data_IF_633842707526
#
_entry.id   IF_633842707526
#
_cell.length_a   1.000
_cell.length_b   1.000
_cell.length_c   1.000
_cell.angle_alpha   90.00
_cell.angle_beta   90.00
_cell.angle_gamma   90.00
#
_symmetry.space_group_name_H-M   'P 1'
#
loop_
_entity.id
_entity.type
_entity.pdbx_description
1 polymer ?
#
# COMPACT_ATOMS: atom_id res chain seq x y z
N UNK A 1 -20.80 44.89 62.74
CA UNK A 1 -19.78 44.56 62.13
C UNK A 1 -18.48 43.62 61.77
N UNK A 2 -18.78 42.20 61.40
CA UNK A 2 -18.19 41.44 61.73
C UNK A 2 -18.79 40.26 60.51
N UNK A 3 -18.40 40.17 59.07
CA UNK A 3 -18.44 39.64 57.95
C UNK A 3 -17.31 38.62 57.87
N UNK A 4 -17.81 37.35 58.36
CA UNK A 4 -17.22 36.01 57.43
C UNK A 4 -17.81 35.70 56.63
N UNK A 5 -17.04 34.33 56.07
CA UNK A 5 -17.09 34.12 54.57
C UNK A 5 -16.91 34.99 53.57
N UNK A 6 -15.50 34.64 52.38
CA UNK A 6 -15.47 33.79 51.27
C UNK A 6 -14.21 33.20 51.16
N UNK A 7 -14.10 32.18 52.33
CA UNK A 7 -12.14 31.06 51.18
C UNK A 7 -13.05 30.07 51.17
N UNK A 8 -12.54 29.53 50.21
CA UNK A 8 -12.08 28.30 49.29
C UNK A 8 -11.51 28.32 48.01
N UNK A 9 -10.44 27.71 47.34
CA UNK A 9 -10.25 26.82 45.96
C UNK A 9 -10.17 28.07 44.83
N UNK A 10 -9.27 28.90 44.87
CA UNK A 10 -8.53 29.54 43.21
C UNK A 10 -7.27 28.67 43.24
N UNK A 11 -6.88 27.57 43.07
CA UNK A 11 -5.44 26.77 42.63
C UNK A 11 -5.57 25.60 41.75
N UNK A 12 -5.80 25.97 40.58
CA UNK A 12 -5.38 24.96 39.27
C UNK A 12 -5.17 25.70 38.13
N UNK A 13 -3.98 26.78 38.36
CA UNK A 13 -3.26 26.52 37.19
C UNK A 13 -1.98 26.12 37.43
N UNK A 14 -2.05 24.88 37.24
CA UNK A 14 -0.54 23.96 36.80
C UNK A 14 -0.36 23.66 35.58
N UNK A 15 0.03 24.94 34.75
CA UNK A 15 1.19 24.66 33.74
C UNK A 15 0.57 23.03 33.24
N UNK A 16 -0.41 22.56 31.91
CA UNK A 16 -0.70 21.84 30.96
C UNK A 16 0.48 22.55 30.12
N UNK A 17 1.73 22.64 30.25
CA UNK A 17 2.86 22.83 28.83
C UNK A 17 2.58 21.93 28.24
N UNK A 18 2.08 21.18 26.89
CA UNK A 18 1.91 20.87 26.36
C UNK A 18 3.37 20.71 25.79
N UNK A 19 4.15 19.70 26.04
CA UNK A 19 5.45 18.84 25.18
C UNK A 19 4.65 18.81 23.50
N UNK A 20 4.46 20.53 23.41
CA UNK A 20 4.99 20.40 21.79
C UNK A 20 6.68 20.22 21.38
N UNK A 21 6.16 18.87 20.86
CA UNK A 21 8.35 18.55 20.71
C UNK A 21 8.29 18.86 19.10
N UNK A 22 9.59 19.90 19.67
CA UNK A 22 9.80 20.42 18.75
C UNK A 22 10.29 19.57 17.64
N UNK A 23 9.77 19.24 16.69
CA UNK A 23 9.61 19.07 15.28
C UNK A 23 10.84 19.75 14.28
N UNK A 24 12.14 18.97 14.25
CA UNK A 24 13.12 20.10 13.21
C UNK A 24 12.59 20.28 12.13
N UNK A 25 11.29 19.87 11.52
CA UNK A 25 11.43 20.55 10.51
C UNK A 25 9.39 21.10 10.48
N UNK A 26 9.05 21.98 9.94
CA UNK A 26 7.97 22.30 9.80
C UNK A 26 6.81 21.33 9.87
N UNK A 27 5.49 22.21 10.36
CA UNK A 27 3.98 21.24 10.26
C UNK A 27 3.83 20.64 8.77
N UNK A 28 3.62 21.92 7.90
CA UNK A 28 3.32 21.95 6.47
C UNK A 28 4.15 20.98 5.69
N UNK A 29 5.79 20.83 5.97
CA UNK A 29 6.56 19.37 5.74
C UNK A 29 5.91 18.40 5.94
N UNK A 30 6.02 18.28 7.42
CA UNK A 30 5.34 16.59 7.62
C UNK A 30 3.99 16.31 7.02
N UNK A 31 2.86 17.08 7.03
CA UNK A 31 1.69 16.87 6.79
C UNK A 31 1.87 16.83 5.11
N UNK A 32 2.97 17.44 4.56
CA UNK A 32 3.09 16.63 3.23
C UNK A 32 3.57 15.61 2.86
N UNK A 33 4.50 15.54 3.61
CA UNK A 33 5.31 14.01 3.56
C UNK A 33 4.59 12.51 4.49
N UNK A 34 3.54 13.03 5.13
CA UNK A 34 2.70 11.83 6.09
C UNK A 34 2.08 10.55 5.17
N UNK A 35 1.59 10.98 4.09
CA UNK A 35 1.09 9.71 3.28
C UNK A 35 1.91 9.38 2.55
N UNK A 36 2.10 8.39 1.65
CA UNK A 36 2.76 7.63 0.28
C UNK A 36 2.49 6.31 0.39
N UNK A 37 2.77 5.65 -0.79
CA UNK A 37 2.85 4.77 -1.06
C UNK A 37 4.43 4.21 -0.72
N UNK A 38 4.50 3.75 0.58
CA UNK A 38 5.65 3.82 1.96
C UNK A 38 5.57 2.52 2.32
N UNK A 39 4.90 1.36 1.05
CA UNK A 39 5.49 -0.13 1.03
C UNK A 39 6.25 -0.22 0.20
N UNK A 40 7.65 -0.10 -0.46
CA UNK A 40 7.84 -0.55 -1.32
C UNK A 40 8.19 -2.14 -1.32
N UNK A 41 8.03 -3.16 -0.83
CA UNK A 41 8.06 -4.03 -1.27
C UNK A 41 6.86 -5.05 -1.97
N UNK A 42 5.65 -4.05 -1.57
CA UNK A 42 4.79 -4.50 -2.84
C UNK A 42 4.56 -3.57 -3.95
N UNK A 43 3.92 -4.38 -5.06
CA UNK A 43 3.36 -2.83 -5.85
C UNK A 43 2.83 -1.73 -5.91
N UNK A 44 1.64 -1.78 -5.26
CA UNK A 44 1.13 -0.81 -4.22
C UNK A 44 0.64 -0.80 -3.47
N UNK A 45 0.78 0.10 -2.17
CA UNK A 45 0.37 -0.08 -0.99
C UNK A 45 0.62 1.57 -0.15
N UNK A 46 -0.27 2.31 0.11
CA UNK A 46 -0.17 3.44 1.13
C UNK A 46 -0.22 3.21 2.55
N UNK A 47 0.71 3.70 3.27
CA UNK A 47 0.58 3.82 4.84
C UNK A 47 1.14 5.03 5.11
N UNK A 48 0.88 5.76 6.19
CA UNK A 48 1.10 6.79 6.77
C UNK A 48 2.78 6.86 6.99
N UNK A 49 3.70 7.64 7.19
CA UNK A 49 4.67 7.67 8.40
C UNK A 49 4.12 7.51 9.30
N UNK A 50 3.76 7.25 10.40
CA UNK A 50 3.27 6.80 11.89
C UNK A 50 3.05 5.16 12.37
N UNK A 51 4.13 5.10 13.18
CA UNK A 51 3.54 3.69 13.31
C UNK A 51 2.58 2.70 14.08
N UNK A 52 1.94 1.73 13.93
CA UNK A 52 1.08 0.96 14.39
C UNK A 52 -0.41 1.59 13.67
N UNK A 53 -0.43 1.89 12.72
CA UNK A 53 -1.55 2.43 11.83
C UNK A 53 -2.56 2.15 10.45
N UNK A 54 -2.70 2.71 9.77
CA UNK A 54 -3.50 2.33 8.52
C UNK A 54 -2.68 2.11 7.91
N UNK A 55 -2.66 0.85 7.15
CA UNK A 55 -2.00 -0.04 6.55
C UNK A 55 -3.08 -0.40 5.09
N UNK A 56 -2.26 -0.29 3.86
CA UNK A 56 -3.32 -0.69 2.74
C UNK A 56 -2.22 -1.19 1.64
N UNK A 57 -2.88 -2.23 0.62
CA UNK A 57 -2.62 -2.84 -0.43
C UNK A 57 -3.33 -2.99 -1.50
N UNK A 58 -2.62 -3.59 -2.68
CA UNK A 58 -3.68 -3.50 -3.54
C UNK A 58 -2.92 -5.38 -4.07
N UNK A 59 -3.86 -6.15 -4.30
CA UNK A 59 -3.90 -7.67 -5.37
C UNK A 59 -4.51 -7.54 -6.32
N UNK A 60 -4.36 -8.41 -6.97
CA UNK A 60 -4.54 -8.90 -8.82
C UNK A 60 -4.13 -9.80 -9.14
N UNK A 61 -5.44 -10.80 -9.92
CA UNK A 61 -4.79 -11.61 -10.86
C UNK A 61 -6.11 -12.14 -11.81
N UNK A 62 -5.61 -12.99 -12.83
CA UNK A 62 -6.24 -13.43 -13.61
C UNK A 62 -7.34 -14.50 -13.45
N UNK A 63 -8.49 -14.57 -13.38
CA UNK A 63 -9.54 -15.97 -12.27
C UNK A 63 -10.25 -16.70 -13.31
N UNK A 64 -9.62 -17.07 -14.79
CA UNK A 64 -9.90 -17.83 -15.81
C UNK A 64 -10.04 -19.12 -15.76
N UNK A 65 -8.88 -19.56 -14.70
CA UNK A 65 -8.33 -21.07 -14.67
C UNK A 65 -8.09 -21.51 -13.27
N UNK A 66 -8.69 -22.82 -12.96
CA UNK A 66 -8.73 -23.19 -11.78
C UNK A 66 -7.20 -23.44 -11.33
N UNK A 67 -6.29 -23.63 -12.29
CA UNK A 67 -4.77 -24.35 -11.96
C UNK A 67 -3.69 -23.20 -11.72
N UNK A 68 -4.23 -22.37 -12.60
CA UNK A 68 -3.64 -20.69 -12.11
C UNK A 68 -3.33 -19.88 -11.17
N UNK A 69 -4.41 -19.65 -10.93
CA UNK A 69 -4.90 -18.53 -10.00
C UNK A 69 -3.98 -18.50 -8.79
N UNK A 70 -3.82 -19.84 -8.14
CA UNK A 70 -3.08 -20.04 -6.80
C UNK A 70 -1.50 -19.25 -6.99
N UNK A 71 -1.40 -19.29 -8.65
CA UNK A 71 0.27 -19.29 -8.74
C UNK A 71 0.24 -18.04 -9.57
N UNK A 72 -0.46 -17.11 -9.96
CA UNK A 72 -0.93 -15.92 -10.85
C UNK A 72 -1.13 -14.38 -9.59
N UNK A 73 -2.13 -14.54 -8.81
CA UNK A 73 -1.97 -13.50 -7.51
C UNK A 73 -1.07 -12.68 -7.43
N UNK A 74 -0.87 -11.84 -7.68
CA UNK A 74 0.22 -10.31 -7.48
C UNK A 74 0.19 -9.76 -6.47
N UNK A 75 1.17 -9.08 -4.97
CA UNK A 75 1.29 -8.34 -4.03
C UNK A 75 2.62 -7.71 -3.91
N UNK A 76 3.37 -8.79 -3.51
CA UNK A 76 4.84 -8.35 -3.31
C UNK A 76 5.35 -8.39 -4.58
N UNK A 77 6.65 -7.30 -4.47
CA UNK A 77 7.55 -7.48 -5.93
C UNK A 77 8.14 -8.75 -5.93
N UNK A 78 8.00 -9.07 -6.78
CA UNK A 78 8.89 -10.42 -7.31
C UNK A 78 9.77 -10.45 -8.41
N UNK A 79 10.87 -11.08 -8.81
CA UNK A 79 11.77 -10.87 -9.70
C UNK A 79 11.21 -11.62 -11.23
N UNK A 80 10.56 -13.10 -10.65
CA UNK A 80 10.23 -14.03 -11.80
C UNK A 80 8.87 -14.17 -12.24
N UNK A 81 7.90 -13.41 -11.39
CA UNK A 81 6.02 -13.18 -11.71
C UNK A 81 5.68 -13.15 -13.22
N UNK A 82 6.49 -12.66 -14.19
CA UNK A 82 6.51 -13.02 -15.46
C UNK A 82 5.79 -11.66 -15.65
N UNK A 83 6.45 -10.39 -15.29
CA UNK A 83 6.22 -9.06 -15.43
C UNK A 83 7.08 -8.59 -16.86
N UNK A 84 6.50 -7.52 -17.54
CA UNK A 84 7.39 -7.20 -18.81
C UNK A 84 7.72 -5.41 -18.58
N UNK A 85 7.82 -5.18 -17.13
CA UNK A 85 8.06 -4.26 -16.24
C UNK A 85 7.09 -3.86 -15.71
N UNK A 86 7.63 -3.02 -14.66
CA UNK A 86 6.93 -2.05 -13.95
C UNK A 86 7.78 -1.36 -12.63
N UNK A 87 6.74 0.25 -12.58
CA UNK A 87 7.65 0.95 -12.18
C UNK A 87 6.86 2.48 -12.73
N UNK A 88 7.23 3.72 -11.05
CA UNK A 88 6.72 4.85 -11.56
C UNK A 88 7.15 5.69 -12.70
N UNK A 89 6.16 5.92 -13.53
CA UNK A 89 6.38 6.48 -14.71
C UNK A 89 6.66 8.50 -14.28
N UNK A 90 6.05 8.74 -13.37
CA UNK A 90 6.36 9.71 -12.57
C UNK A 90 5.65 10.12 -10.95
N UNK A 91 6.60 10.49 -10.07
CA UNK A 91 6.03 10.11 -8.91
C UNK A 91 7.13 11.43 -8.19
N UNK A 92 6.65 12.44 -7.11
CA UNK A 92 7.09 13.36 -6.10
C UNK A 92 6.30 12.55 -4.91
N UNK A 93 7.32 12.39 -3.80
CA UNK A 93 6.68 11.45 -2.14
C UNK A 93 5.77 12.95 -1.87
N UNK A 94 6.46 14.56 -2.37
CA UNK A 94 5.12 14.90 -1.86
C UNK A 94 3.65 15.52 -2.50
N UNK A 95 3.47 15.14 -3.51
CA UNK A 95 2.24 15.21 -4.06
C UNK A 95 1.74 14.14 -4.86
N UNK A 96 2.24 13.10 -5.11
CA UNK A 96 1.93 11.72 -5.96
C UNK A 96 3.03 11.17 -7.30
N UNK A 97 1.76 10.55 -7.85
CA UNK A 97 2.44 10.20 -9.45
C UNK A 97 1.52 9.24 -9.84
N UNK A 98 2.24 8.53 -11.33
CA UNK A 98 1.58 7.34 -11.70
C UNK A 98 2.58 6.25 -11.62
N UNK A 99 2.07 5.34 -11.53
CA UNK A 99 3.17 3.53 -12.09
C UNK A 99 2.43 3.03 -12.83
N UNK A 100 3.24 2.21 -13.66
CA UNK A 100 2.48 1.38 -14.49
C UNK A 100 3.28 0.17 -14.56
N UNK A 101 2.14 -1.37 -14.49
CA UNK A 101 2.99 -2.33 -14.20
C UNK A 101 2.30 -2.82 -15.65
N UNK A 102 2.99 -3.44 -16.76
CA UNK A 102 2.99 -4.51 -17.23
C UNK A 102 2.99 -6.33 -17.39
N UNK A 103 1.92 -6.55 -16.83
CA UNK A 103 1.75 -7.62 -16.34
C UNK A 103 1.14 -8.96 -17.43
N UNK A 104 2.10 -9.20 -18.05
CA UNK A 104 2.24 -10.04 -19.20
C UNK A 104 1.71 -11.70 -18.74
N UNK A 105 2.04 -11.80 -17.69
CA UNK A 105 1.54 -13.26 -16.98
C UNK A 105 -0.13 -13.53 -16.67
N UNK A 106 -0.27 -12.45 -16.52
CA UNK A 106 -1.76 -12.21 -16.22
C UNK A 106 -2.57 -12.03 -17.51
N UNK A 107 -1.81 -10.80 -19.00
CA UNK A 107 -2.02 -11.01 -19.56
C UNK A 107 -2.85 -9.06 -20.06
N UNK A 108 -2.46 -8.18 -18.31
CA UNK A 108 -3.10 -6.98 -18.18
C UNK A 108 -1.96 -6.11 -17.88
N UNK A 109 -2.03 -4.86 -18.34
CA UNK A 109 -1.49 -3.76 -17.56
C UNK A 109 -2.51 -2.82 -17.00
N UNK A 110 -1.33 -3.03 -15.65
CA UNK A 110 -2.04 -2.22 -14.56
C UNK A 110 -1.54 -0.69 -14.36
N UNK A 111 -2.49 0.31 -14.16
CA UNK A 111 -1.59 1.49 -13.90
C UNK A 111 -2.64 2.32 -12.44
N UNK A 112 -1.65 2.10 -11.51
CA UNK A 112 -1.80 2.82 -10.01
C UNK A 112 -1.76 4.30 -9.97
N UNK A 113 -2.34 5.38 -9.99
CA UNK A 113 -2.38 6.80 -9.66
C UNK A 113 -2.47 7.18 -8.24
N UNK A 114 -1.65 7.78 -7.49
CA UNK A 114 -1.66 8.29 -6.53
C UNK A 114 -1.25 9.72 -6.29
N UNK A 115 -2.16 10.39 -5.46
CA UNK A 115 -2.63 11.92 -5.17
C UNK A 115 -3.02 12.40 -4.07
N UNK A 116 -2.19 13.38 -3.84
CA UNK A 116 -2.38 14.43 -2.11
C UNK A 116 -3.47 15.33 -2.45
N UNK A 117 -4.56 15.32 -1.37
CA UNK A 117 -5.05 16.94 -1.82
C UNK A 117 -4.93 17.58 -0.32
N UNK A 118 -5.10 18.52 -0.78
CA UNK A 118 -4.07 20.16 0.23
C UNK A 118 -3.42 19.78 0.77
N UNK A 119 -2.15 19.03 -0.05
CA UNK A 119 -0.94 19.12 0.76
C UNK A 119 -0.85 18.05 1.66
N UNK A 120 -1.87 16.71 1.44
CA UNK A 120 -2.15 15.31 2.69
C UNK A 120 -2.67 16.33 3.69
N UNK A 121 -3.61 16.99 4.00
CA UNK A 121 -4.21 17.40 4.83
C UNK A 121 -5.34 17.13 4.68
N UNK A 122 -6.01 16.87 3.56
CA UNK A 122 -7.11 16.52 2.85
C UNK A 122 -7.71 15.42 2.80
N UNK A 123 -6.34 14.41 2.77
CA UNK A 123 -6.22 13.42 2.43
C UNK A 123 -5.76 12.66 1.75
N UNK A 124 -5.98 11.41 0.62
CA UNK A 124 -5.53 10.98 -0.54
C UNK A 124 -6.16 9.99 -1.35
N UNK A 125 -6.18 9.85 -2.77
CA UNK A 125 -6.77 9.20 -3.90
C UNK A 125 -5.47 8.22 -4.21
N UNK A 126 -6.65 7.30 -4.47
CA UNK A 126 -5.79 6.18 -5.27
C UNK A 126 -6.64 5.85 -6.35
N UNK A 127 -6.20 5.76 -8.11
CA UNK A 127 -7.25 5.41 -9.42
C UNK A 127 -5.90 4.02 -9.23
N UNK A 128 -7.14 3.08 -9.57
CA UNK A 128 -6.68 1.86 -10.34
C UNK A 128 -7.25 1.57 -10.92
N UNK A 129 -6.43 1.29 -11.96
CA UNK A 129 -6.78 1.08 -13.72
C UNK A 129 -6.19 -0.14 -14.12
N UNK A 130 -7.09 -1.43 -14.83
CA UNK A 130 -6.68 -2.48 -15.75
C UNK A 130 -6.99 -2.48 -16.78
N UNK A 131 -5.86 -2.66 -18.01
CA UNK A 131 -6.41 -2.69 -19.10
C UNK A 131 -5.71 -3.79 -19.92
N UNK A 132 -6.54 -5.13 -20.37
CA UNK A 132 -5.94 -6.58 -20.90
C UNK A 132 -5.46 -6.28 -22.45
N UNK A 133 -4.43 -6.35 -21.92
CA UNK A 133 -3.57 -6.53 -23.76
C UNK A 133 -3.81 -7.17 -24.55
N UNK A 134 -3.76 -6.46 -25.98
CA UNK A 134 -4.01 -7.10 -26.94
C UNK A 134 -3.22 -8.28 -27.69
N UNK A 135 -2.09 -8.72 -26.87
CA UNK A 135 -1.03 -9.96 -27.06
C UNK A 135 -1.71 -10.84 -26.30
N UNK A 136 -2.58 -10.45 -25.10
CA UNK A 136 -2.89 -11.81 -23.96
C UNK A 136 -3.05 -12.97 -24.89
N UNK A 137 -2.56 -13.71 -23.73
CA UNK A 137 -2.78 -15.67 -24.11
C UNK A 137 -4.21 -15.89 -23.95
N UNK A 138 -5.65 -16.57 -24.25
CA UNK A 138 -6.03 -17.06 -23.81
C UNK A 138 -6.02 -18.54 -22.64
N UNK A 139 -6.63 -18.19 -21.35
CA UNK A 139 -6.67 -19.38 -20.15
C UNK A 139 -7.48 -20.36 -20.67
N UNK A 140 -7.31 -21.25 -20.25
CA UNK A 140 -7.74 -22.60 -20.24
C UNK A 140 -9.28 -22.13 -20.22
N UNK A 141 -9.70 -21.75 -19.01
CA UNK A 141 -11.30 -21.06 -19.04
C UNK A 141 -11.22 -20.08 -19.58
N UNK A 142 -11.16 -19.36 -20.87
CA UNK A 142 -11.29 -17.63 -21.17
C UNK A 142 -12.40 -18.01 -22.19
N UNK A 143 -13.32 -17.36 -21.93
CA UNK A 143 -14.74 -17.25 -22.78
C UNK A 143 -14.74 -16.16 -23.47
N UNK A 144 -13.69 -15.64 -24.31
CA UNK A 144 -13.86 -14.50 -25.68
C UNK A 144 -12.29 -14.51 -25.90
N UNK A 145 -12.28 -13.18 -26.21
CA UNK A 145 -11.00 -12.83 -26.65
C UNK A 145 -10.35 -11.88 -24.70
N UNK A 146 -9.53 -11.33 -25.80
CA UNK A 146 -8.87 -10.35 -24.67
C UNK A 146 -9.12 -9.39 -23.86
N UNK A 147 -10.70 -8.64 -24.46
CA UNK A 147 -11.27 -7.74 -23.44
C UNK A 147 -12.44 -8.27 -23.26
N UNK A 148 -12.30 -9.49 -23.02
CA UNK A 148 -13.80 -10.35 -21.75
C UNK A 148 -12.93 -11.36 -21.24
N UNK A 149 -11.67 -10.34 -20.99
CA UNK A 149 -11.04 -11.28 -19.90
C UNK A 149 -11.26 -11.07 -18.38
N UNK A 150 -10.98 -12.25 -17.56
CA UNK A 150 -11.69 -11.88 -16.13
C UNK A 150 -10.82 -11.67 -15.41
N UNK A 151 -10.80 -10.75 -14.15
CA UNK A 151 -9.80 -10.12 -13.26
C UNK A 151 -10.29 -10.03 -12.32
N UNK A 152 -9.72 -10.35 -11.00
CA UNK A 152 -10.38 -10.44 -9.83
C UNK A 152 -9.04 -9.08 -9.28
N UNK A 153 -9.72 -8.26 -8.78
CA UNK A 153 -8.86 -7.37 -7.62
C UNK A 153 -9.03 -7.02 -6.60
N UNK A 154 -7.87 -7.28 -5.50
CA UNK A 154 -8.16 -6.83 -4.19
C UNK A 154 -7.36 -5.72 -3.85
N UNK A 155 -8.61 -5.15 -2.47
CA UNK A 155 -7.61 -3.65 -2.05
C UNK A 155 -7.88 -4.35 -0.64
N UNK A 156 -6.66 -4.24 0.07
CA UNK A 156 -6.73 -4.59 1.78
C UNK A 156 -6.71 -3.09 2.30
N UNK A 157 -7.22 -3.35 4.00
CA UNK A 157 -7.10 -2.06 4.77
C UNK A 157 -7.07 -2.82 6.08
N UNK A 158 -6.12 -2.61 6.73
CA UNK A 158 -6.04 -2.79 7.97
C UNK A 158 -5.49 -1.94 8.87
N UNK A 159 -5.92 -2.25 10.69
CA UNK A 159 -5.42 -1.17 11.37
C UNK A 159 -4.72 -1.78 12.49
N UNK A 160 -3.36 -1.51 12.70
CA UNK A 160 -2.48 -1.76 13.62
C UNK A 160 -2.85 -1.18 14.87
N UNK A 161 -2.49 -1.49 15.97
CA UNK A 161 -2.56 -0.82 17.60
C UNK A 161 -3.63 -0.62 17.61
N UNK A 162 -3.73 0.91 18.52
CA UNK A 162 -4.86 1.54 18.61
C UNK A 162 -5.59 2.00 18.04
N UNK A 163 -6.78 1.36 17.56
CA UNK A 163 -8.17 2.02 16.81
C UNK A 163 -8.89 0.96 16.07
N UNK A 164 -9.97 2.01 14.93
CA UNK A 164 -10.88 0.65 14.37
C UNK A 164 -11.10 1.07 13.43
N UNK A 165 -11.36 -0.21 12.70
CA UNK A 165 -11.94 0.55 11.15
C UNK A 165 -13.26 -0.48 11.01
N UNK A 166 -14.06 0.09 10.56
CA UNK A 166 -15.45 -0.69 10.18
C UNK A 166 -16.15 -0.01 8.94
N UNK A 167 -16.87 -1.11 8.24
CA UNK A 167 -17.70 -1.00 7.06
C UNK A 167 -18.83 -0.55 7.47
N UNK A 168 -19.07 0.61 6.98
CA UNK A 168 -20.58 0.80 6.97
C UNK A 168 -21.83 0.06 6.05
N UNK A 169 -22.86 -0.14 6.36
CA UNK A 169 -23.95 -0.55 6.36
C UNK A 169 -23.64 -2.35 5.93
N UNK A 170 -23.01 -2.65 6.78
CA UNK A 170 -22.79 -4.43 7.22
C UNK A 170 -23.83 -5.15 6.48
N UNK A 171 -25.48 -5.01 6.75
CA UNK A 171 -26.23 -5.74 6.79
C UNK A 171 -26.85 -5.93 5.10
N UNK A 172 -25.98 -4.60 4.18
CA UNK A 172 -26.42 -4.56 2.76
C UNK A 172 -25.72 -5.03 2.52
N UNK A 173 -24.14 -5.10 2.88
CA UNK A 173 -23.25 -5.85 2.07
C UNK A 173 -22.97 -7.69 2.17
N UNK A 174 -23.94 -8.06 3.78
CA UNK A 174 -23.63 -9.02 4.00
C UNK A 174 -24.38 -10.66 2.85
N UNK A 175 -25.80 -10.25 2.39
CA UNK A 175 -26.55 -11.12 1.59
C UNK A 175 -25.59 -11.67 0.34
N UNK A 176 -25.70 -10.14 -0.33
CA UNK A 176 -25.26 -10.41 -1.97
C UNK A 176 -24.04 -9.25 -2.28
N UNK A 177 -23.33 -8.60 -1.30
CA UNK A 177 -22.68 -8.05 -1.64
C UNK A 177 -23.09 -6.64 -1.63
N UNK A 178 -21.68 -5.25 -1.76
CA UNK A 178 -22.55 -4.00 -1.66
C UNK A 178 -22.58 -3.43 -3.26
N UNK A 179 -23.93 -2.98 -3.35
CA UNK A 179 -24.19 -2.32 -4.25
C UNK A 179 -23.77 -0.66 -4.39
N UNK A 180 -22.71 -0.46 -5.11
CA UNK A 180 -22.11 1.02 -4.89
C UNK A 180 -20.73 0.57 -4.46
N UNK A 181 -20.91 2.20 -3.89
CA UNK A 181 -19.36 2.54 -2.97
C UNK A 181 -19.45 1.74 -1.69
N UNK A 182 -18.41 1.37 -0.91
CA UNK A 182 -17.88 0.78 -0.05
C UNK A 182 -16.83 1.86 0.61
N UNK A 183 -17.90 1.98 1.93
CA UNK A 183 -17.40 3.00 2.80
C UNK A 183 -16.96 2.65 4.07
N UNK A 184 -15.68 2.63 4.60
CA UNK A 184 -15.37 2.41 6.24
C UNK A 184 -15.51 3.89 7.04
N UNK A 185 -15.60 3.75 7.63
CA UNK A 185 -14.92 4.77 9.21
C UNK A 185 -14.29 4.15 9.64
N UNK A 186 -12.87 5.01 10.38
CA UNK A 186 -11.73 4.51 10.89
C UNK A 186 -11.25 5.48 11.69
N UNK A 187 -10.70 5.28 12.83
CA UNK A 187 -10.40 6.17 13.73
C UNK A 187 -8.73 5.63 14.34
N UNK A 188 -7.86 6.20 14.20
CA UNK A 188 -6.45 5.96 14.09
C UNK A 188 -6.00 7.06 15.85
N UNK A 189 -5.33 6.74 16.69
CA UNK A 189 -4.55 7.40 17.96
C UNK A 189 -4.07 8.49 17.02
N UNK A 190 -3.24 8.66 16.02
CA UNK A 190 -2.46 9.70 15.61
C UNK A 190 -3.22 10.23 14.24
N UNK A 191 -4.23 9.31 14.05
CA UNK A 191 -5.22 10.09 12.12
C UNK A 191 -5.78 10.70 12.83
N UNK A 192 -6.55 10.83 14.31
CA UNK A 192 -8.04 10.75 14.09
C UNK A 192 -9.24 10.04 13.73
N UNK A 193 -10.56 10.75 13.41
CA UNK A 193 -11.58 9.76 12.60
C UNK A 193 -11.17 10.45 11.04
N UNK A 194 -11.33 9.39 10.40
CA UNK A 194 -11.21 9.38 8.76
C UNK A 194 -12.71 8.35 8.62
N UNK A 195 -12.30 8.41 7.11
CA UNK A 195 -12.97 7.55 6.06
C UNK A 195 -12.26 7.37 4.70
N UNK A 196 -12.77 5.89 4.21
CA UNK A 196 -11.74 5.24 3.60
C UNK A 196 -13.25 4.80 2.82
N UNK A 197 -13.04 5.32 1.44
CA UNK A 197 -14.25 4.94 0.12
C UNK A 197 -13.61 4.74 -0.95
N UNK A 198 -14.14 2.99 -1.36
CA UNK A 198 -13.98 2.41 -2.84
C UNK A 198 -14.86 2.57 -3.37
N UNK A 199 -14.56 3.19 -4.72
CA UNK A 199 -15.74 3.57 -5.20
C UNK A 199 -16.42 2.06 -6.09
N UNK A 200 -17.32 2.58 -6.31
CA UNK A 200 -18.06 1.92 -8.20
C UNK A 200 -18.65 2.57 -8.64
N UNK A 201 -17.50 2.62 -10.27
CA UNK A 201 -18.35 3.86 -11.14
C UNK A 201 -18.80 3.43 -11.90
N UNK A 202 -19.98 3.91 -12.64
CA UNK A 202 -20.64 3.03 -14.07
C UNK A 202 -19.60 3.06 -15.01
N UNK A 203 -19.68 1.86 -15.75
CA UNK A 203 -19.38 1.78 -16.82
C UNK A 203 -18.25 0.73 -17.08
N UNK A 204 -17.56 -0.36 -15.70
CA UNK A 204 -17.13 -1.37 -15.05
C UNK A 204 -17.73 -2.15 -16.15
N UNK A 205 -17.34 -3.28 -16.60
CA UNK A 205 -18.34 -4.64 -16.99
C UNK A 205 -17.46 -5.63 -15.64
N UNK A 206 -18.81 -6.41 -15.87
CA UNK A 206 -18.60 -7.54 -14.40
C UNK A 206 -19.04 -9.06 -14.99
N UNK A 207 -18.30 -10.08 -15.14
CA UNK A 207 -18.75 -11.28 -15.65
C UNK A 207 -20.03 -11.84 -14.73
N UNK A 208 -21.04 -11.94 -16.19
CA UNK A 208 -22.70 -12.57 -15.77
C UNK A 208 -21.95 -14.23 -16.10
N UNK A 209 -22.85 -15.20 -15.55
CA UNK A 209 -23.27 -16.77 -15.73
C UNK A 209 -24.17 -16.82 -15.19
N UNK A 210 -24.78 -18.60 -15.87
CA UNK A 210 -25.90 -18.95 -15.73
C UNK A 210 -26.01 -20.35 -14.52
N UNK A 211 -24.98 -20.77 -13.69
CA UNK A 211 -24.80 -21.32 -12.83
C UNK A 211 -25.66 -20.77 -11.67
N UNK A 212 -26.31 -21.14 -10.48
CA UNK A 212 -27.07 -21.09 -9.95
C UNK A 212 -26.16 -20.43 -8.51
N UNK A 213 -25.19 -20.28 -8.68
CA UNK A 213 -23.96 -20.08 -7.84
C UNK A 213 -24.22 -17.84 -7.91
N UNK A 214 -24.29 -17.86 -9.13
CA UNK A 214 -24.36 -16.55 -9.35
C UNK A 214 -25.62 -15.61 -8.71
N UNK A 215 -26.60 -15.94 -8.67
CA UNK A 215 -27.99 -15.83 -7.83
C UNK A 215 -27.41 -15.55 -6.27
N UNK A 216 -26.96 -16.49 -5.78
CA UNK A 216 -26.18 -16.10 -4.24
C UNK A 216 -25.06 -15.37 -3.75
N UNK A 217 -24.34 -14.82 -5.40
CA UNK A 217 -23.28 -14.15 -4.93
C UNK A 217 -22.81 -13.36 -6.26
N UNK A 218 -23.97 -12.36 -6.86
CA UNK A 218 -23.85 -11.82 -8.30
C UNK A 218 -22.14 -10.83 -7.92
N UNK A 219 -21.58 -11.12 -9.29
CA UNK A 219 -20.31 -10.80 -9.42
C UNK A 219 -20.25 -9.18 -9.74
N UNK A 220 -21.28 -8.59 -9.67
CA UNK A 220 -21.47 -6.82 -10.10
C UNK A 220 -22.04 -6.14 -8.71
N UNK A 221 -21.41 -6.83 -7.90
CA UNK A 221 -21.46 -6.41 -6.29
C UNK A 221 -19.89 -6.69 -5.78
N UNK A 222 -19.42 -5.13 -4.81
CA UNK A 222 -18.32 -5.28 -4.32
C UNK A 222 -18.49 -6.49 -2.99
N UNK A 223 -17.63 -7.21 -3.31
CA UNK A 223 -17.69 -8.34 -2.41
C UNK A 223 -16.51 -7.71 -0.61
N UNK A 224 -16.84 -7.89 0.57
CA UNK A 224 -16.06 -7.33 1.58
C UNK A 224 -15.52 -8.88 2.59
N UNK A 225 -14.77 -8.88 3.09
CA UNK A 225 -14.28 -9.99 4.06
C UNK A 225 -13.58 -9.31 5.36
N UNK A 226 -14.01 -9.08 6.41
CA UNK A 226 -13.51 -8.64 8.11
C UNK A 226 -13.20 -9.55 8.41
N UNK A 227 -11.97 -9.55 9.33
CA UNK A 227 -11.57 -10.56 9.93
C UNK A 227 -10.26 -9.79 11.35
N UNK A 228 -10.38 -10.24 12.25
CA UNK A 228 -9.63 -10.52 13.36
C UNK A 228 -8.32 -10.94 13.13
N UNK A 229 -6.88 -10.85 12.78
CA UNK A 229 -6.04 -11.30 12.53
C UNK A 229 -5.02 -10.97 13.93
N UNK A 230 -3.75 -11.65 14.30
CA UNK A 230 -3.08 -11.10 15.34
C UNK A 230 -2.12 -9.65 14.03
N UNK A 231 -1.61 -9.02 15.32
CA UNK A 231 -1.26 -7.99 14.45
C UNK A 231 0.10 -8.03 13.39
N UNK A 232 0.90 -8.99 13.89
CA UNK A 232 2.17 -9.57 13.12
C UNK A 232 1.66 -10.27 12.03
N UNK A 233 0.75 -10.43 12.11
CA UNK A 233 0.03 -11.38 10.87
C UNK A 233 -0.66 -10.08 9.69
N UNK A 234 -0.84 -9.00 10.12
CA UNK A 234 -1.24 -8.01 9.18
C UNK A 234 -0.35 -8.11 7.78
N UNK A 235 0.50 -7.73 8.12
CA UNK A 235 1.08 -7.95 6.79
C UNK A 235 0.92 -9.32 5.65
N UNK A 236 0.35 -10.19 6.33
CA UNK A 236 0.45 -11.29 5.27
C UNK A 236 -1.11 -11.47 4.61
N UNK A 237 -1.49 -10.57 4.03
CA UNK A 237 -2.65 -10.14 2.80
C UNK A 237 -2.78 -11.17 1.93
N UNK A 238 -2.05 -11.81 1.56
CA UNK A 238 -2.10 -12.86 0.39
C UNK A 238 -2.45 -13.98 0.85
N UNK A 239 -2.15 -13.99 2.24
CA UNK A 239 -2.12 -15.70 2.62
C UNK A 239 -3.64 -15.51 3.74
N UNK A 240 -4.15 -14.39 3.97
CA UNK A 240 -5.37 -13.99 4.50
C UNK A 240 -6.60 -14.19 2.97
N UNK A 241 -6.14 -13.98 2.32
CA UNK A 241 -7.04 -13.93 1.13
C UNK A 241 -7.21 -15.28 0.87
N UNK A 242 -5.99 -16.24 0.81
CA UNK A 242 -6.41 -17.65 0.03
C UNK A 242 -7.09 -18.17 1.09
N UNK A 243 -6.91 -17.83 2.57
CA UNK A 243 -7.85 -18.35 3.49
C UNK A 243 -9.30 -18.45 3.59
N UNK A 244 -9.81 -17.14 2.79
CA UNK A 244 -10.94 -16.47 2.72
C UNK A 244 -11.44 -16.96 1.72
N UNK A 245 -10.60 -17.44 0.09
CA UNK A 245 -11.22 -18.10 -0.77
C UNK A 245 -11.08 -20.03 -0.79
N UNK A 246 -10.64 -20.24 -0.19
CA UNK A 246 -10.77 -21.29 0.94
C UNK A 246 -11.87 -22.14 1.29
N UNK A 247 -12.45 -21.13 2.31
CA UNK A 247 -14.11 -20.95 2.60
C UNK A 247 -15.22 -21.58 1.75
N UNK A 248 -14.82 -20.01 1.10
CA UNK A 248 -15.85 -20.31 -0.24
C UNK A 248 -15.57 -21.71 -1.72
N UNK A 249 -14.00 -21.87 -2.02
CA UNK A 249 -14.14 -22.96 -2.27
C UNK A 249 -14.39 -24.47 -1.95
N UNK A 250 -14.55 -24.55 -0.71
CA UNK A 250 -14.99 -25.63 0.45
C UNK A 250 -16.27 -25.39 0.60
N UNK A 251 -17.50 -24.69 0.88
CA UNK A 251 -18.81 -24.70 0.39
C UNK A 251 -19.07 -25.17 -1.21
N UNK A 252 -18.22 -24.94 -2.42
CA UNK A 252 -19.00 -25.04 -3.43
C UNK A 252 -18.53 -26.81 -3.54
N UNK A 253 -17.51 -27.08 -3.07
CA UNK A 253 -17.31 -28.83 -3.47
C UNK A 253 -18.10 -29.30 -2.22
N UNK A 254 -18.96 -28.93 -1.15
CA UNK A 254 -19.88 -29.27 -0.52
C UNK A 254 -21.26 -29.33 -1.17
N UNK A 255 -21.15 -28.21 -1.84
CA UNK A 255 -22.55 -27.89 -2.45
C UNK A 255 -22.80 -28.39 -3.77
N UNK A 256 -21.71 -28.50 -4.47
CA UNK A 256 -21.82 -28.74 -5.92
C UNK A 256 -20.94 -29.51 -6.62
N UNK A 257 -21.89 -30.99 -7.33
CA UNK A 257 -20.71 -32.46 -7.81
C UNK A 257 -19.54 -31.90 -9.07
N UNK A 258 -18.55 -32.64 -9.31
CA UNK A 258 -17.89 -32.31 -10.09
C UNK A 258 -18.04 -31.84 -11.52
N UNK A 259 -19.28 -32.18 -12.11
CA UNK A 259 -19.81 -31.64 -13.07
C UNK A 259 -20.57 -30.64 -13.21
N UNK A 260 -20.66 -29.70 -12.30
CA UNK A 260 -21.73 -28.52 -12.13
C UNK A 260 -21.14 -27.97 -10.90
N UNK A 261 -19.14 -27.67 -11.45
CA UNK A 261 -19.06 -26.60 -10.49
C UNK A 261 -19.03 -25.29 -10.97
N UNK A 262 -19.03 -24.07 -10.04
CA UNK A 262 -19.01 -22.66 -11.01
C UNK A 262 -17.96 -22.52 -11.67
N UNK A 263 -17.95 -21.76 -12.43
CA UNK A 263 -17.20 -20.88 -13.30
C UNK A 263 -15.20 -20.55 -12.68
N UNK A 264 -14.31 -20.35 -13.01
CA UNK A 264 -13.20 -20.22 -12.18
C UNK A 264 -13.37 -18.91 -11.46
N UNK A 265 -13.71 -17.73 -12.34
CA UNK A 265 -13.82 -16.38 -11.48
C UNK A 265 -15.34 -16.31 -10.67
N UNK A 266 -16.22 -17.30 -10.42
CA UNK A 266 -16.85 -17.31 -9.21
C UNK A 266 -16.17 -18.42 -8.10
N UNK A 267 -15.21 -19.33 -8.52
CA UNK A 267 -15.11 -20.15 -7.27
C UNK A 267 -14.08 -19.48 -6.72
N UNK A 268 -13.13 -17.96 -7.08
CA UNK A 268 -11.90 -17.50 -6.69
C UNK A 268 -12.38 -16.16 -6.15
N UNK A 269 -13.55 -16.54 -5.31
CA UNK A 269 -13.80 -15.24 -4.75
C UNK A 269 -14.17 -15.56 -3.09
N UNK A 270 -13.84 -13.98 -2.36
CA UNK A 270 -13.45 -13.99 -1.18
C UNK A 270 -14.73 -14.35 -0.12
N UNK A 271 -15.73 -14.88 0.61
CA UNK A 271 -16.58 -14.82 1.42
C UNK A 271 -17.18 -13.80 1.19
N UNK A 272 -18.48 -13.02 1.52
CA UNK A 272 -19.14 -11.26 2.23
C UNK A 272 -19.09 -12.09 3.73
N UNK A 273 -18.47 -11.07 4.37
CA UNK A 273 -18.36 -11.11 5.69
C UNK A 273 -17.58 -9.47 6.04
N UNK A 274 -18.68 -8.77 5.92
CA UNK A 274 -18.89 -7.31 6.23
C UNK A 274 -19.05 -7.20 8.13
N UNK A 275 -18.00 -7.57 8.52
CA UNK A 275 -18.50 -8.02 10.21
C UNK A 275 -17.47 -6.51 10.51
N UNK A 276 -17.09 -7.12 12.08
CA UNK A 276 -15.80 -5.98 12.42
C UNK A 276 -14.48 -7.24 12.79
N UNK A 277 -13.54 -6.07 12.45
CA UNK A 277 -12.20 -6.74 12.17
C UNK A 277 -11.14 -5.42 12.42
N UNK A 278 -9.90 -6.05 12.37
CA UNK A 278 -8.62 -4.86 12.23
C UNK A 278 -8.08 -5.48 10.39
N UNK A 279 -8.67 -6.12 9.88
CA UNK A 279 -8.63 -6.06 8.39
C UNK A 279 -9.60 -6.39 7.64
N UNK A 280 -9.26 -6.11 6.27
CA UNK A 280 -10.71 -5.93 5.67
C UNK A 280 -10.25 -6.36 3.90
N UNK A 281 -10.69 -7.06 3.40
CA UNK A 281 -10.52 -7.62 1.66
C UNK A 281 -11.63 -7.13 1.28
N UNK A 282 -11.65 -6.24 -0.08
CA UNK A 282 -12.31 -5.78 -0.65
C UNK A 282 -12.51 -6.41 -2.01
N UNK A 283 -13.09 -7.36 -2.54
CA UNK A 283 -12.93 -7.76 -3.76
C UNK A 283 -13.86 -7.27 -4.79
N UNK A 284 -13.03 -6.47 -6.15
CA UNK A 284 -13.92 -6.49 -7.42
C UNK A 284 -13.77 -7.55 -8.80
N UNK A 285 -14.52 -8.02 -9.13
CA UNK A 285 -14.20 -8.76 -10.34
C UNK A 285 -14.74 -8.40 -11.62
N UNK A 286 -13.96 -8.24 -12.52
CA UNK A 286 -14.29 -7.18 -13.50
C UNK A 286 -14.14 -8.21 -14.90
N UNK A 287 -14.77 -8.06 -16.03
CA UNK A 287 -14.58 -8.32 -17.80
C UNK A 287 -13.98 -7.28 -17.94
N UNK A 288 -12.74 -7.50 -18.86
CA UNK A 288 -12.11 -6.38 -19.16
C UNK A 288 -11.56 -5.83 -18.88
N UNK A 289 -11.67 -3.67 -19.21
CA UNK A 289 -10.66 -3.04 -18.95
C UNK A 289 -11.85 -2.28 -17.68
N UNK A 290 -11.33 -1.92 -16.63
CA UNK A 290 -11.89 -1.72 -15.24
C UNK A 290 -10.97 -0.11 -15.16
N UNK A 291 -11.64 0.68 -14.12
CA UNK A 291 -11.49 1.70 -13.36
C UNK A 291 -12.04 1.78 -11.95
N UNK A 292 -11.48 2.53 -11.53
CA UNK A 292 -12.27 2.75 -9.89
C UNK A 292 -11.04 3.42 -8.82
N UNK A 293 -11.58 4.65 -8.10
CA UNK A 293 -11.28 5.13 -7.26
C UNK A 293 -11.13 4.81 -5.54
N UNK A 294 -10.07 4.76 -4.97
CA UNK A 294 -10.14 4.42 -3.16
C UNK A 294 -9.54 6.14 -2.51
N UNK A 295 -10.61 6.66 -2.13
CA UNK A 295 -10.38 8.10 -0.86
C UNK A 295 -10.26 7.67 0.50
N UNK A 296 -8.98 8.11 0.65
CA UNK A 296 -9.15 8.35 2.26
C UNK A 296 -8.93 10.01 2.04
N UNK A 297 -10.11 10.64 3.54
CA UNK A 297 -10.06 11.61 3.93
C UNK A 297 -10.43 11.56 4.96
N UNK A 298 -10.47 12.77 5.89
CA UNK A 298 -10.76 12.98 7.45
C UNK A 298 -11.81 12.77 7.80
N UNK A 299 -12.43 12.59 8.63
CA UNK A 299 -14.47 12.61 8.63
C UNK A 299 -15.13 13.54 8.57
N UNK A 300 -14.60 14.24 8.65
CA UNK A 300 -15.51 15.89 8.57
C UNK A 300 -15.41 16.48 6.87
N UNK A 301 -14.11 15.67 6.30
CA UNK A 301 -14.36 15.99 4.50
C UNK A 301 -15.13 15.53 3.51
N UNK A 302 -15.36 16.52 2.62
CA UNK A 302 -16.05 15.95 1.82
C UNK A 302 -15.33 15.18 0.83
N UNK A 303 -15.87 13.97 0.84
CA UNK A 303 -14.96 12.76 -0.56
C UNK A 303 -14.80 13.63 -1.53
N UNK A 304 -13.81 13.47 -2.34
CA UNK A 304 -13.35 13.95 -3.91
C UNK A 304 -14.20 12.80 -4.99
N UNK A 305 -14.33 13.52 -5.89
CA UNK A 305 -15.53 12.95 -7.07
C UNK A 305 -14.34 12.20 -8.11
N UNK A 306 -14.61 11.60 -8.61
CA UNK A 306 -13.50 10.66 -10.24
C UNK A 306 -13.46 12.13 -10.78
N UNK A 307 -13.98 13.19 -11.65
CA UNK A 307 -13.18 14.04 -11.55
C UNK A 307 -12.72 15.33 -10.92
N UNK A 308 -12.19 15.60 -9.55
CA UNK A 308 -11.40 15.76 -9.21
C UNK A 308 -10.14 15.23 -9.05
N UNK A 309 -10.48 13.52 -8.82
CA UNK A 309 -9.34 12.53 -9.61
C UNK A 309 -8.50 13.09 -9.99
N UNK A 310 -9.34 12.81 -11.55
CA UNK A 310 -8.83 13.06 -13.22
C UNK A 310 -7.95 14.46 -12.91
N UNK A 311 -8.29 15.16 -12.32
CA UNK A 311 -8.04 16.87 -12.44
C UNK A 311 -6.79 16.72 -11.64
N UNK A 312 -6.44 15.72 -10.63
CA UNK A 312 -5.51 16.18 -9.54
C UNK A 312 -4.16 15.25 -10.45
N UNK A 313 -5.14 14.20 -10.98
CA UNK A 313 -3.14 13.22 -11.57
C UNK A 313 -2.60 13.93 -12.45
N UNK A 314 -3.48 14.51 -13.03
CA UNK A 314 -3.47 15.32 -14.81
C UNK A 314 -1.96 17.05 -14.30
N UNK A 315 -2.69 17.38 -12.70
CA UNK A 315 -1.81 18.38 -11.74
C UNK A 315 -0.39 17.80 -11.61
N UNK A 316 -0.52 16.63 -10.75
CA UNK A 316 0.31 16.32 -10.24
C UNK A 316 1.68 15.79 -10.90
N UNK A 317 1.32 15.25 -12.25
CA UNK A 317 2.54 14.83 -13.69
C UNK A 317 2.97 16.24 -14.73
N UNK A 318 1.90 17.20 -14.20
CA UNK A 318 2.39 17.94 -14.82
C UNK A 318 3.58 18.99 -13.94
N UNK A 319 3.03 19.10 -12.21
CA UNK A 319 3.94 19.40 -11.43
C UNK A 319 5.29 18.95 -11.52
N UNK A 320 5.44 17.73 -11.67
CA UNK A 320 6.59 16.58 -11.68
C UNK A 320 7.00 17.40 -12.78
N UNK A 321 6.49 17.34 -13.76
CA UNK A 321 7.56 17.00 -15.13
C UNK A 321 8.40 18.47 -15.60
N UNK A 322 7.18 19.58 -14.99
CA UNK A 322 8.10 20.85 -14.96
C UNK A 322 9.21 21.04 -13.55
N UNK A 323 9.12 20.55 -12.68
CA UNK A 323 9.70 20.42 -11.29
C UNK A 323 11.17 19.47 -11.93
N UNK A 324 11.18 18.46 -12.43
CA UNK A 324 12.18 17.99 -13.33
C UNK A 324 13.05 18.10 -14.42
N UNK A 325 12.40 19.12 -15.25
CA UNK A 325 13.28 19.75 -16.16
C UNK A 325 14.15 20.87 -15.28
N UNK A 326 13.57 21.52 -14.39
CA UNK A 326 13.91 22.93 -13.68
C UNK A 326 15.56 21.98 -12.69
N UNK A 327 15.46 20.73 -12.09
CA UNK A 327 16.39 19.97 -11.22
C UNK A 327 17.14 19.38 -11.76
N UNK A 328 16.66 18.64 -12.87
CA UNK A 328 17.19 17.10 -13.01
C UNK A 328 17.61 16.55 -14.82
N UNK A 329 17.03 18.03 -15.32
CA UNK A 329 17.23 17.60 -16.92
C UNK A 329 18.35 16.93 -17.15
N UNK A 330 18.02 16.07 -18.43
CA UNK A 330 19.68 15.53 -19.01
C UNK A 330 19.99 16.83 -19.82
N UNK A 331 21.67 16.41 -19.07
CA UNK A 331 22.85 17.77 -19.98
C UNK A 331 23.22 17.04 -21.24
N UNK A 332 23.92 17.67 -22.02
CA UNK A 332 24.58 17.27 -23.33
C UNK A 332 25.51 16.26 -22.93
N UNK A 333 25.58 14.80 -23.62
CA UNK A 333 25.12 14.76 -24.95
C UNK A 333 23.25 14.14 -25.00
N UNK A 334 23.52 13.66 -23.84
CA UNK A 334 21.68 13.31 -23.57
C UNK A 334 20.65 13.96 -24.09
N UNK A 335 20.69 14.96 -24.62
CA UNK A 335 19.61 16.02 -25.34
C UNK A 335 18.04 15.41 -26.16
N UNK A 336 18.11 14.43 -26.52
CA UNK A 336 16.99 13.20 -26.98
C UNK A 336 16.11 13.44 -26.17
N UNK A 337 14.71 13.26 -26.64
CA UNK A 337 13.93 12.70 -25.47
C UNK A 337 13.38 11.47 -25.21
N UNK A 338 14.16 10.78 -25.75
CA UNK A 338 14.07 9.05 -25.31
C UNK A 338 15.25 9.34 -23.66
N UNK A 339 15.97 10.14 -23.70
CA UNK A 339 16.89 10.32 -22.17
C UNK A 339 16.08 11.47 -21.53
N UNK A 340 15.05 11.99 -21.36
CA UNK A 340 14.45 12.92 -20.35
C UNK A 340 13.24 11.57 -20.04
N UNK A 341 12.85 11.26 -20.94
CA UNK A 341 12.20 9.94 -20.25
C UNK A 341 12.09 9.31 -19.52
N UNK A 342 13.66 8.60 -19.94
CA UNK A 342 14.31 7.17 -19.40
C UNK A 342 14.48 7.94 -18.45
N UNK A 343 14.91 9.24 -17.89
CA UNK A 343 15.43 9.74 -16.48
C UNK A 343 14.72 10.07 -15.85
N UNK A 344 13.53 10.27 -16.20
CA UNK A 344 12.25 10.60 -15.56
C UNK A 344 11.98 9.23 -14.63
N UNK A 345 11.90 8.03 -15.20
CA UNK A 345 11.46 6.81 -15.06
C UNK A 345 12.45 6.43 -13.81
N UNK A 346 14.12 6.83 -14.12
CA UNK A 346 14.92 5.94 -13.01
C UNK A 346 14.59 6.64 -11.83
N UNK A 347 14.38 8.58 -12.09
CA UNK A 347 14.58 8.94 -10.55
C UNK A 347 13.16 8.55 -9.90
N UNK A 348 12.10 9.21 -10.81
CA UNK A 348 10.86 8.32 -9.66
C UNK A 348 10.29 7.13 -9.43
N UNK A 349 11.38 6.14 -9.93
CA UNK A 349 11.49 4.53 -9.15
C UNK A 349 12.47 4.51 -7.97
N UNK A 350 13.96 5.61 -8.11
CA UNK A 350 14.49 6.14 -6.74
C UNK A 350 13.20 6.76 -5.53
N UNK A 351 12.60 7.88 -6.04
CA UNK A 351 11.80 8.24 -5.01
C UNK A 351 10.22 7.43 -4.43
N UNK A 352 10.17 6.63 -5.44
CA UNK A 352 9.03 5.62 -5.33
C UNK A 352 9.52 4.52 -4.54
N UNK A 353 10.70 4.16 -4.61
CA UNK A 353 11.15 3.55 -3.52
C UNK A 353 11.72 3.26 -2.08
N UNK A 354 11.03 4.86 -1.76
CA UNK A 354 11.32 5.12 -0.16
C UNK A 354 10.12 4.89 0.34
N UNK A 355 10.71 4.15 1.19
CA UNK A 355 9.80 3.58 2.59
C UNK A 355 9.42 4.07 3.73
N UNK A 356 8.49 3.52 4.65
CA UNK A 356 8.58 3.62 6.06
C UNK A 356 8.35 2.31 7.12
N UNK A 357 9.27 2.07 7.58
CA UNK A 357 9.34 0.77 8.11
C UNK A 357 9.31 1.15 9.90
N UNK A 358 8.68 0.18 10.45
CA UNK A 358 8.46 0.46 11.88
C UNK A 358 8.35 -1.21 12.57
N UNK A 359 9.61 -1.41 13.44
CA UNK A 359 9.16 -2.68 14.20
C UNK A 359 11.08 -3.25 15.16
N UNK A 360 11.09 -4.51 15.57
CA UNK A 360 12.58 -4.94 16.13
C UNK A 360 13.12 -4.75 15.32
N UNK A 361 14.44 -4.61 15.83
CA UNK A 361 15.64 -5.59 15.07
C UNK A 361 16.40 -6.49 15.88
N UNK A 362 16.87 -7.81 14.95
CA UNK A 362 17.91 -8.68 15.65
C UNK A 362 18.95 -8.01 15.49
N UNK A 363 19.84 -7.82 16.86
CA UNK A 363 20.78 -7.42 17.04
C UNK A 363 21.55 -8.67 18.11
N UNK A 364 22.86 -8.31 17.99
CA UNK A 364 23.95 -9.34 18.67
C UNK A 364 24.67 -7.98 19.45
N UNK A 365 24.82 -7.65 20.79
CA UNK A 365 25.56 -7.40 21.57
C UNK A 365 26.73 -7.92 22.75
N UNK A 366 27.34 -8.88 21.56
CA UNK A 366 28.02 -9.31 22.51
C UNK A 366 29.62 -8.88 22.60
N UNK A 367 29.56 -8.10 21.68
CA UNK A 367 31.14 -7.24 21.05
C UNK A 367 32.36 -8.48 21.08
N UNK A 368 31.19 -9.48 20.64
CA UNK A 368 32.66 -11.05 20.61
C UNK A 368 33.62 -10.35 19.47
N UNK A 369 34.55 -10.97 19.80
CA UNK A 369 36.14 -10.30 19.60
C UNK A 369 35.95 -10.42 17.70
N UNK A 370 35.48 -11.95 17.30
CA UNK A 370 35.26 -12.67 16.38
C UNK A 370 34.47 -11.79 14.66
N UNK A 371 33.51 -10.82 16.03
CA UNK A 371 33.63 -9.48 14.63
C UNK A 371 34.29 -8.82 14.59
N UNK A 372 35.58 -8.15 15.36
CA UNK A 372 36.45 -7.17 14.58
C UNK A 372 36.94 -7.44 13.22
N UNK A 373 36.80 -8.56 12.49
CA UNK A 373 37.30 -9.13 11.56
C UNK A 373 38.90 -9.21 10.68
N UNK A 374 39.57 -9.30 12.05
CA UNK A 374 40.71 -8.85 11.67
C UNK A 374 42.14 -10.07 11.69
N UNK A 375 41.27 -10.93 10.82
CA UNK A 375 42.51 -12.61 10.44
C UNK A 375 41.64 -13.06 8.88
N UNK A 376 42.42 -13.43 8.33
CA UNK A 376 42.02 -14.24 7.31
C UNK A 376 40.91 -15.10 7.60
N UNK A 377 40.00 -15.59 6.75
CA UNK A 377 39.23 -16.24 7.68
C UNK A 377 38.10 -15.83 8.42
N UNK A 378 38.14 -14.68 8.85
CA UNK A 378 37.14 -14.54 9.82
C UNK A 378 35.72 -14.24 9.47
N UNK A 379 35.45 -14.55 8.40
CA UNK A 379 33.70 -15.07 7.77
C UNK A 379 33.81 -16.54 8.23
N UNK A 380 34.31 -17.42 8.95
CA UNK A 380 34.30 -18.46 9.75
C UNK A 380 33.96 -18.20 11.00
N UNK A 381 34.87 -17.51 12.45
CA UNK A 381 34.61 -17.24 13.11
C UNK A 381 33.81 -16.06 13.69
N UNK A 382 33.26 -15.36 12.47
CA UNK A 382 32.14 -14.12 12.36
C UNK A 382 30.55 -15.54 12.71
N UNK A 383 30.70 -16.61 11.95
CA UNK A 383 29.65 -17.24 11.38
C UNK A 383 29.56 -18.54 12.87
N UNK A 384 30.59 -18.87 13.62
CA UNK A 384 30.45 -19.69 15.04
C UNK A 384 29.98 -18.59 15.98
N UNK A 385 30.68 -17.49 15.92
CA UNK A 385 30.06 -16.41 17.50
C UNK A 385 28.45 -15.97 16.82
N UNK A 386 27.86 -16.12 15.29
CA UNK A 386 26.39 -15.56 15.04
C UNK A 386 25.67 -17.08 15.81
N UNK A 387 26.37 -18.04 15.33
CA UNK A 387 25.69 -19.62 16.04
C UNK A 387 25.48 -19.61 17.68
N UNK A 388 26.17 -19.13 18.51
CA UNK A 388 26.37 -19.24 19.60
C UNK A 388 24.31 -18.60 20.13
N UNK A 389 24.05 -17.80 19.33
CA UNK A 389 22.61 -17.49 19.40
C UNK A 389 22.60 -16.15 20.07
N UNK A 390 23.32 -15.38 20.52
CA UNK A 390 23.25 -14.24 21.50
C UNK A 390 22.90 -13.14 21.13
N UNK A 391 22.36 -13.02 20.04
CA UNK A 391 20.84 -12.02 19.41
C UNK A 391 19.81 -11.85 20.02
N UNK A 392 18.96 -10.68 20.06
CA UNK A 392 17.90 -10.08 20.63
C UNK A 392 17.15 -9.61 20.19
N UNK A 393 16.25 -9.58 20.34
CA UNK A 393 15.02 -8.40 19.60
C UNK A 393 15.25 -7.26 20.05
N UNK A 394 15.52 -6.11 19.39
CA UNK A 394 15.40 -4.60 20.39
C UNK A 394 14.75 -3.77 18.89
N UNK A 395 14.10 -2.87 19.71
CA UNK A 395 13.24 -1.75 19.26
C UNK A 395 11.91 -1.30 20.27
N UNK A 396 11.02 -0.81 19.87
CA UNK A 396 10.93 -0.81 18.27
C UNK A 396 12.12 0.51 17.94
N UNK A 397 11.99 0.61 16.64
CA UNK A 397 12.88 1.07 15.64
C UNK A 397 11.97 2.00 14.67
N UNK A 398 12.64 2.89 14.38
CA UNK A 398 11.06 3.73 13.09
C UNK A 398 12.56 3.94 11.77
N UNK A 399 12.20 3.75 10.79
CA UNK A 399 12.71 4.04 9.52
C UNK A 399 12.22 5.40 8.73
N UNK A 400 12.18 5.98 8.20
CA UNK A 400 12.05 7.04 6.65
C UNK A 400 13.50 6.84 5.73
N UNK A 401 13.53 5.65 4.18
CA UNK A 401 14.48 5.83 3.87
C UNK A 401 14.33 5.47 2.56
N UNK A 402 15.10 5.79 1.52
CA UNK A 402 15.23 4.85 0.43
C UNK A 402 15.08 3.26 0.96
N UNK A 403 15.03 2.90 -0.82
CA UNK A 403 15.88 1.54 -1.00
C UNK A 403 16.98 0.99 -2.06
N UNK A 404 17.48 0.07 -1.92
CA UNK A 404 18.05 -0.33 -3.29
C UNK A 404 17.52 -0.88 -4.29
N UNK A 405 16.59 -1.67 -4.09
CA UNK A 405 15.54 -2.38 -4.91
C UNK A 405 14.13 -2.91 -4.25
N UNK A 406 13.55 -2.50 -5.17
CA UNK A 406 11.91 -3.59 -4.50
C UNK A 406 11.88 -4.75 -4.31
N UNK A 407 11.80 -5.74 -5.38
CA UNK A 407 12.50 -6.97 -5.36
C UNK A 407 13.35 -7.85 -4.70
N UNK A 408 14.30 -6.95 -4.64
CA UNK A 408 15.82 -7.93 -3.63
C UNK A 408 15.74 -7.50 -2.31
N UNK A 409 15.93 -6.35 -1.95
CA UNK A 409 15.89 -5.40 -1.01
C UNK A 409 15.25 -4.41 -0.31
N UNK A 410 13.92 -4.40 -0.16
CA UNK A 410 13.10 -3.32 0.25
C UNK A 410 13.15 -3.28 1.44
N UNK A 411 14.37 -2.71 2.29
CA UNK A 411 14.83 -2.14 3.07
C UNK A 411 15.74 -1.22 3.11
N UNK A 412 16.45 -0.70 4.38
CA UNK A 412 17.13 0.46 4.31
C UNK A 412 18.38 0.00 4.34
N UNK A 413 19.92 0.28 3.91
CA UNK A 413 21.14 0.07 3.84
C UNK A 413 21.72 1.53 4.10
N UNK A 414 22.55 1.03 4.96
CA UNK A 414 22.93 2.59 5.56
C UNK A 414 23.97 3.18 4.58
N UNK A 415 24.83 2.75 3.52
CA UNK A 415 26.04 3.03 2.78
C UNK A 415 25.40 3.29 1.51
N UNK A 416 24.07 2.57 0.84
CA UNK A 416 23.40 2.64 -0.32
C UNK A 416 22.82 4.27 -0.07
N UNK A 417 22.28 4.19 1.02
CA UNK A 417 21.85 5.82 1.23
C UNK A 417 22.19 6.81 0.89
N UNK A 418 23.53 7.14 1.52
CA UNK A 418 24.99 8.18 0.83
C UNK A 418 24.79 8.09 -0.61
N UNK A 419 24.57 7.34 -1.27
CA UNK A 419 24.13 7.49 -3.18
C UNK A 419 22.90 7.46 -3.44
N UNK A 420 21.76 7.23 -2.90
CA UNK A 420 20.39 7.94 -3.26
C UNK A 420 20.22 8.55 -2.97
N UNK A 421 21.01 9.15 -2.09
CA UNK A 421 20.61 11.15 -1.78
C UNK A 421 20.95 11.95 -2.71
N UNK A 422 22.07 11.50 -3.09
CA UNK A 422 22.86 12.40 -4.01
C UNK A 422 21.75 12.94 -5.05
N UNK A 423 21.06 12.92 -5.94
CA UNK A 423 20.07 12.64 -6.54
C UNK A 423 18.90 13.40 -5.99
N UNK A 424 18.63 12.89 -4.94
CA UNK A 424 17.36 13.27 -4.25
C UNK A 424 17.49 15.01 -3.75
N UNK A 425 18.72 15.09 -3.43
CA UNK A 425 19.44 16.64 -3.22
C UNK A 425 18.85 18.06 -3.69
N UNK A 426 19.52 17.53 -4.80
CA UNK A 426 18.92 18.43 -6.12
C UNK A 426 17.42 18.47 -6.06
N UNK A 427 16.71 17.49 -5.94
CA UNK A 427 15.03 17.42 -6.01
C UNK A 427 14.28 18.11 -4.72
N UNK A 428 14.55 17.99 -3.70
CA UNK A 428 14.20 18.01 -2.60
C UNK A 428 15.09 17.69 -1.34
N UNK A 429 15.82 19.34 -0.82
CA UNK A 429 16.83 19.02 0.03
C UNK A 429 16.29 18.53 1.33
N UNK A 430 15.01 19.06 1.89
CA UNK A 430 14.36 18.90 3.14
C UNK A 430 13.49 17.09 3.28
N UNK A 431 13.76 16.97 2.27
CA UNK A 431 13.31 15.66 2.24
C UNK A 431 14.37 14.55 2.38
N UNK A 432 15.46 15.08 1.54
CA UNK A 432 17.24 14.34 2.07
C UNK A 432 17.29 14.53 3.75
N UNK A 433 17.07 16.06 3.96
CA UNK A 433 17.58 16.38 5.65
C UNK A 433 15.97 15.23 6.37
N UNK A 434 14.89 15.06 6.03
CA UNK A 434 14.50 14.00 6.85
C UNK A 434 14.66 12.50 6.92
N UNK A 435 14.93 12.11 5.70
CA UNK A 435 16.16 10.90 5.43
C UNK A 435 17.33 10.94 6.33
N UNK A 436 17.69 11.91 6.29
CA UNK A 436 19.40 11.30 6.92
C UNK A 436 18.71 11.57 8.54
N UNK A 437 17.48 12.89 9.09
CA UNK A 437 17.57 12.78 10.43
C UNK A 437 17.16 11.42 10.98
N UNK A 438 15.89 10.39 9.71
CA UNK A 438 15.50 8.89 10.46
C UNK A 438 16.78 8.31 10.26
N UNK A 439 17.88 7.94 9.84
CA UNK A 439 18.91 7.25 9.91
C UNK A 439 19.67 7.76 11.68
N UNK A 440 19.50 8.82 11.77
CA UNK A 440 20.58 9.33 12.91
C UNK A 440 19.77 9.33 13.57
N UNK A 441 18.39 9.07 13.96
CA UNK A 441 16.92 8.59 14.97
C UNK A 441 17.51 6.82 15.42
N UNK A 442 18.39 6.59 15.11
CA UNK A 442 18.68 5.08 14.95
C UNK A 442 20.21 4.55 15.75
N UNK A 443 21.09 5.48 15.79
CA UNK A 443 21.92 5.69 16.76
C UNK A 443 21.78 4.85 17.85
N UNK A 444 22.60 4.50 18.59
CA UNK A 444 22.54 4.36 20.05
C UNK A 444 23.64 4.89 20.80
N UNK A 445 24.16 4.08 21.83
CA UNK A 445 24.76 5.04 22.70
C UNK A 445 26.48 4.95 22.41
N UNK A 446 26.68 3.90 21.33
CA UNK A 446 28.27 3.79 21.18
C UNK A 446 27.89 4.28 19.74
#
# INVERSE_FOLDING_TARGET
MVWKEWAVSLLLASSAATAQEDSLFSKASNDSLLWGPYRPNVYFGVRPRLPKSLTTGLLWGRVEDFQSVQHNIRYTCEQHEGMDGYGWDAYDPRTGGVQTVHDKGNGIDMETSFVKFDEGRGGWGARIKGTPRDDAKPAVGSEGGPHQMKTAVWFHAGIEGLGMLEVQDQDSGEELGFDGDVVFTGQGHDLGEFKLTVTEPEGNSHPIHRHPSYQKKPLDRTLVHSSQVPEEALWQAKAILFASMKTTIDQYVEEYTQEAVPPPWQTYTIQSRPTDGNIHLIQKTFEGAFEFDIFYTPANAKTPTHDDMTKAIKAVVKSFDEKYVEALKPQAPFGADKFLRFSKSLFSNLVGGIGYFHGDQMIDRSYAPEYEEENEGFWQETAEARARGQQKLEGPYELYTSIPSRPFFPRGFLWDEGFHLLPIVDWDPELCMQIISSWFNTMDED
#
